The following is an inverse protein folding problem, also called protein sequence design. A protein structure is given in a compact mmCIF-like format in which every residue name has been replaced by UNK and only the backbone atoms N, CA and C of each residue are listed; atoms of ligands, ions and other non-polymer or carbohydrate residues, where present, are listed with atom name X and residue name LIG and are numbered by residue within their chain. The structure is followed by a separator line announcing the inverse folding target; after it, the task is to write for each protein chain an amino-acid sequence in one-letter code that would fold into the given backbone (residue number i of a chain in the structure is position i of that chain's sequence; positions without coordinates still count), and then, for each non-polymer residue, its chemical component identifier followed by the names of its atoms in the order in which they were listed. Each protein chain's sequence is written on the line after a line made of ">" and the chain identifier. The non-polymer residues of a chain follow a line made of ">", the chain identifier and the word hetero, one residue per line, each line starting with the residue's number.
data_IF_362501725276
#
_entry.id   IF_362501725276
#
_cell.length_a   1.000
_cell.length_b   1.000
_cell.length_c   1.000
_cell.angle_alpha   90.00
_cell.angle_beta   90.00
_cell.angle_gamma   90.00
#
_symmetry.space_group_name_H-M   'P 1'
#
loop_
_entity.id
_entity.type
_entity.pdbx_description
1 polymer ?
#
# COMPACT_ATOMS: atom_id res chain seq x y z
N UNK A 1 -3.70 24.66 70.82
CA UNK A 1 -4.22 23.43 70.50
C UNK A 1 -4.67 22.43 69.11
N UNK A 2 -3.75 22.55 68.08
CA UNK A 2 -2.48 21.85 67.90
C UNK A 2 -3.32 20.78 67.01
N UNK A 3 -3.70 20.83 66.06
CA UNK A 3 -4.19 19.60 64.67
C UNK A 3 -2.96 19.22 64.43
N UNK A 4 -2.41 17.97 64.49
CA UNK A 4 -1.35 17.18 64.05
C UNK A 4 -1.72 16.89 62.55
N UNK A 5 -0.32 17.41 61.52
CA UNK A 5 -0.59 17.16 60.26
C UNK A 5 -0.25 15.72 60.34
N UNK A 6 -0.24 14.96 59.99
CA UNK A 6 0.16 13.01 59.70
C UNK A 6 0.61 13.29 58.19
N UNK A 7 2.02 13.42 57.88
CA UNK A 7 1.90 13.31 56.47
C UNK A 7 2.02 11.76 56.24
N UNK A 8 1.26 11.42 55.92
CA UNK A 8 1.28 9.81 55.28
C UNK A 8 1.68 9.65 53.93
N UNK A 9 3.61 9.45 54.30
CA UNK A 9 4.57 8.78 53.55
C UNK A 9 3.93 7.94 52.48
N UNK A 10 3.06 8.20 51.12
CA UNK A 10 2.95 7.14 50.39
C UNK A 10 4.63 6.69 49.58
N UNK A 11 4.81 5.20 49.96
CA UNK A 11 5.65 4.83 48.99
C UNK A 11 5.64 4.96 47.86
N UNK A 12 6.71 5.23 46.33
CA UNK A 12 6.73 4.97 45.53
C UNK A 12 6.55 3.54 44.84
N UNK A 13 5.44 3.65 44.85
CA UNK A 13 4.87 2.01 44.37
C UNK A 13 4.59 1.95 42.51
N UNK A 14 4.50 3.28 42.51
CA UNK A 14 3.83 3.68 40.75
C UNK A 14 4.47 3.26 39.75
N UNK A 15 5.76 2.61 39.66
CA UNK A 15 6.70 2.54 38.13
C UNK A 15 6.53 1.34 37.80
N UNK A 16 6.44 0.09 38.67
CA UNK A 16 6.78 -1.38 38.43
C UNK A 16 5.47 -2.13 38.00
N UNK A 17 4.48 -1.61 38.45
CA UNK A 17 3.18 -2.35 38.02
C UNK A 17 2.78 -1.98 36.57
N UNK A 18 2.86 -0.96 35.91
CA UNK A 18 2.50 -0.24 34.32
C UNK A 18 3.70 -0.58 33.21
N UNK A 19 4.66 -0.96 34.16
CA UNK A 19 5.56 -1.48 33.02
C UNK A 19 5.44 -3.60 32.53
N UNK A 20 4.30 -4.40 33.24
CA UNK A 20 3.89 -5.57 33.56
C UNK A 20 2.40 -5.67 31.99
N UNK A 21 1.47 -4.50 32.39
CA UNK A 21 0.29 -4.29 31.84
C UNK A 21 0.55 -4.27 30.27
N UNK A 22 1.44 -3.73 29.52
CA UNK A 22 1.81 -3.88 28.11
C UNK A 22 2.34 -5.00 27.97
N UNK A 23 3.28 -5.86 28.43
CA UNK A 23 3.58 -6.80 28.12
C UNK A 23 2.82 -8.31 28.01
N UNK A 24 2.22 -7.99 29.36
CA UNK A 24 0.81 -9.29 29.66
C UNK A 24 0.06 -9.44 28.70
N UNK A 25 -0.45 -7.54 27.85
CA UNK A 25 -1.42 -7.30 27.17
C UNK A 25 -1.06 -8.41 25.62
N UNK A 26 0.75 -7.84 25.72
CA UNK A 26 1.09 -8.88 24.34
C UNK A 26 1.27 -10.31 24.36
N UNK A 27 1.33 -10.73 25.51
CA UNK A 27 1.41 -12.00 25.52
C UNK A 27 -0.16 -12.54 25.53
N UNK A 28 -1.37 -12.45 25.82
CA UNK A 28 -2.22 -12.96 25.82
C UNK A 28 -2.93 -12.89 24.61
N UNK A 29 -2.47 -12.02 24.10
CA UNK A 29 -2.88 -11.62 22.71
C UNK A 29 -2.02 -12.51 21.31
N UNK A 30 -0.58 -13.04 22.17
CA UNK A 30 -0.03 -13.52 20.99
C UNK A 30 -0.52 -15.42 21.91
N UNK A 31 -0.76 -15.38 22.72
CA UNK A 31 -0.99 -16.94 23.32
C UNK A 31 -2.28 -17.40 23.46
N UNK A 32 -3.44 -16.12 23.10
CA UNK A 32 -4.20 -16.36 23.45
C UNK A 32 -5.36 -16.90 21.83
N UNK A 33 -6.78 -16.81 21.50
CA UNK A 33 -7.02 -16.98 20.70
C UNK A 33 -6.90 -16.46 19.53
N UNK A 34 -6.61 -17.11 18.06
CA UNK A 34 -5.88 -16.83 17.02
C UNK A 34 -6.65 -15.16 16.60
N UNK A 35 -8.04 -15.33 16.52
CA UNK A 35 -8.58 -14.47 16.01
C UNK A 35 -8.16 -13.16 16.98
N UNK A 36 -7.59 -12.78 18.36
CA UNK A 36 -7.77 -11.78 18.49
C UNK A 36 -6.20 -11.21 18.14
N UNK A 37 -4.68 -12.06 18.09
CA UNK A 37 -4.08 -11.62 17.82
C UNK A 37 -4.56 -10.97 16.59
N UNK A 38 -5.36 -11.95 15.60
CA UNK A 38 -5.34 -11.38 14.01
C UNK A 38 -6.12 -9.64 13.60
N UNK A 39 -7.01 -9.80 15.20
CA UNK A 39 -7.71 -8.59 15.16
C UNK A 39 -7.01 -7.21 15.39
N UNK A 40 -6.23 -7.31 16.22
CA UNK A 40 -5.25 -6.09 17.09
C UNK A 40 -3.89 -6.11 16.01
N UNK A 41 -3.55 -6.99 14.85
CA UNK A 41 -2.12 -6.77 14.82
C UNK A 41 -2.10 -6.80 13.20
N UNK A 42 -3.48 -7.64 12.59
CA UNK A 42 -3.86 -7.15 11.02
C UNK A 42 -2.94 -8.71 10.23
N UNK A 43 -2.17 -9.54 11.49
CA UNK A 43 -1.35 -10.46 10.50
C UNK A 43 -2.03 -11.77 11.54
N UNK A 44 -1.42 -13.23 11.24
CA UNK A 44 -1.57 -14.06 12.06
C UNK A 44 -0.68 -14.33 13.39
N UNK A 45 -0.66 -14.65 14.20
CA UNK A 45 0.28 -14.95 15.62
C UNK A 45 1.54 -15.24 14.64
N UNK A 46 1.53 -16.29 14.26
CA UNK A 46 2.65 -16.63 13.40
C UNK A 46 3.56 -16.11 12.53
N UNK A 47 2.85 -14.79 11.98
CA UNK A 47 3.36 -14.66 11.10
C UNK A 47 4.32 -12.96 11.75
N UNK A 48 3.42 -12.68 12.94
CA UNK A 48 4.01 -11.85 13.97
C UNK A 48 5.11 -12.17 14.43
N UNK A 49 5.17 -13.70 14.87
CA UNK A 49 6.32 -13.89 15.46
C UNK A 49 7.86 -14.08 14.51
N UNK A 50 6.85 -14.54 12.92
CA UNK A 50 7.94 -14.64 12.07
C UNK A 50 8.68 -13.28 11.45
N UNK A 51 7.98 -12.06 11.51
CA UNK A 51 8.22 -11.28 11.40
C UNK A 51 9.17 -10.68 12.33
N UNK A 52 8.84 -10.15 13.93
CA UNK A 52 9.61 -10.01 14.81
C UNK A 52 11.20 -10.82 15.06
N UNK A 53 11.30 -12.06 14.17
CA UNK A 53 12.51 -13.24 14.87
C UNK A 53 13.70 -12.47 13.00
N UNK A 54 13.09 -11.94 12.29
CA UNK A 54 13.67 -11.37 10.80
C UNK A 54 14.41 -10.02 11.83
N UNK A 55 13.21 -9.15 12.02
CA UNK A 55 13.85 -8.05 12.71
C UNK A 55 14.67 -7.81 13.75
N UNK A 56 14.80 -9.34 14.73
CA UNK A 56 15.69 -9.23 15.74
C UNK A 56 17.05 -9.89 15.32
N UNK A 57 16.95 -10.99 14.33
CA UNK A 57 18.01 -11.87 13.47
C UNK A 57 19.08 -10.42 12.60
N UNK A 58 18.25 -9.69 12.06
CA UNK A 58 19.44 -8.68 11.25
C UNK A 58 19.42 -7.27 12.40
N UNK A 59 19.33 -7.47 13.48
CA UNK A 59 19.65 -6.49 14.53
C UNK A 59 19.05 -5.22 14.89
N UNK A 60 17.79 -4.95 13.92
CA UNK A 60 16.98 -4.10 13.65
C UNK A 60 16.52 -3.16 14.39
N UNK A 61 15.75 -3.87 15.29
CA UNK A 61 15.22 -3.91 16.61
C UNK A 61 16.06 -4.85 17.74
N UNK A 62 15.66 -4.11 18.97
CA UNK A 62 16.19 -4.96 20.54
C UNK A 62 15.51 -4.83 21.24
N UNK A 63 15.53 -5.92 22.01
CA UNK A 63 15.02 -6.03 23.43
C UNK A 63 15.55 -5.22 24.20
N UNK A 64 14.63 -4.21 25.13
CA UNK A 64 15.03 -3.82 25.97
C UNK A 64 14.94 -3.84 27.36
N UNK A 65 15.42 -3.93 28.38
CA UNK A 65 14.95 -4.29 30.04
C UNK A 65 13.45 -4.21 30.21
N UNK A 66 12.57 -2.39 29.70
CA UNK A 66 12.03 -2.33 29.74
C UNK A 66 10.80 -2.47 28.58
N UNK A 67 11.01 -2.67 27.54
CA UNK A 67 10.28 -2.63 26.22
C UNK A 67 10.99 -3.79 25.32
N UNK A 68 9.64 -5.42 25.36
CA UNK A 68 10.70 -6.47 24.82
C UNK A 68 10.43 -5.93 23.16
N UNK A 69 10.80 -6.97 21.97
CA UNK A 69 10.77 -6.79 20.81
C UNK A 69 9.37 -7.05 20.51
N UNK A 70 8.60 -8.06 21.40
CA UNK A 70 6.72 -8.30 20.97
C UNK A 70 6.65 -6.82 21.30
N UNK A 71 6.93 -6.30 22.34
CA UNK A 71 5.66 -4.86 22.32
C UNK A 71 5.62 -3.89 22.24
N UNK A 72 7.46 -3.73 21.33
CA UNK A 72 7.55 -2.43 19.82
C UNK A 72 6.98 -2.87 18.90
N UNK A 73 6.92 -4.64 18.33
CA UNK A 73 5.97 -4.53 17.32
C UNK A 73 4.42 -4.35 17.34
N UNK A 74 4.20 -4.80 18.73
CA UNK A 74 2.73 -4.96 18.59
C UNK A 74 1.79 -3.20 18.98
N UNK A 75 2.95 -2.19 19.38
CA UNK A 75 2.57 -0.90 19.80
C UNK A 75 2.61 -0.30 18.39
N UNK A 76 3.53 -1.01 17.00
CA UNK A 76 3.38 -0.37 15.73
C UNK A 76 2.34 -0.93 15.25
N UNK A 77 1.94 -1.73 14.99
CA UNK A 77 1.05 -3.02 14.09
C UNK A 77 -0.29 -2.52 14.88
N UNK A 78 -0.22 -2.23 16.15
CA UNK A 78 -2.14 -1.98 16.82
C UNK A 78 -2.28 -0.51 15.94
N UNK A 79 -1.17 0.40 16.27
CA UNK A 79 -1.43 2.16 15.54
C UNK A 79 -1.68 1.62 14.04
N UNK A 80 -0.77 1.27 13.14
CA UNK A 80 -1.04 1.25 11.91
C UNK A 80 -2.42 0.66 11.35
N UNK A 81 -2.49 -0.69 12.26
CA UNK A 81 -3.98 -1.36 11.65
C UNK A 81 -5.19 -0.82 11.67
N UNK A 82 -4.94 -0.25 12.83
CA UNK A 82 -6.79 0.52 13.79
C UNK A 82 -6.34 2.20 13.49
N UNK A 83 -5.22 2.85 12.74
CA UNK A 83 -5.28 4.06 12.76
C UNK A 83 -5.30 5.11 14.04
N UNK A 84 -5.06 4.11 15.26
CA UNK A 84 -4.93 5.11 16.60
C UNK A 84 -3.71 6.33 16.87
N UNK A 85 -4.45 6.49 17.43
CA UNK A 85 -3.72 8.05 17.72
C UNK A 85 -2.60 7.87 19.04
N UNK A 86 -1.26 8.27 19.56
CA UNK A 86 -0.20 8.28 20.06
C UNK A 86 -1.14 7.89 21.82
N UNK A 87 -2.29 9.03 22.10
CA UNK A 87 -2.64 8.91 23.49
C UNK A 87 -3.50 7.55 23.63
N UNK A 88 -3.92 6.86 22.35
CA UNK A 88 -4.87 5.80 22.66
C UNK A 88 -3.73 4.63 22.86
N UNK A 89 -2.76 4.49 22.31
CA UNK A 89 -1.26 3.75 22.29
C UNK A 89 -1.01 4.31 24.11
N UNK A 90 -0.62 5.16 24.10
CA UNK A 90 -0.21 5.33 26.08
C UNK A 90 -1.05 4.44 26.11
N UNK A 91 -2.38 4.49 26.59
CA UNK A 91 -3.10 4.60 27.85
C UNK A 91 -3.35 3.06 27.47
N UNK A 92 -3.34 2.32 25.92
CA UNK A 92 -3.80 0.50 25.82
C UNK A 92 -2.33 0.10 25.96
N UNK A 93 -1.13 0.38 25.89
CA UNK A 93 0.13 -0.16 26.55
C UNK A 93 0.69 0.66 27.84
N UNK A 94 -0.03 1.09 28.27
CA UNK A 94 0.76 1.75 29.43
C UNK A 94 2.06 2.68 29.87
N UNK A 95 1.94 3.04 28.71
CA UNK A 95 3.36 3.90 28.79
C UNK A 95 3.20 5.57 28.18
N UNK A 96 4.41 5.73 28.41
CA UNK A 96 4.48 7.58 28.06
C UNK A 96 4.33 7.74 26.37
N UNK A 97 3.33 9.07 25.95
CA UNK A 97 3.78 9.50 24.77
C UNK A 97 4.57 9.45 24.24
N UNK A 98 5.77 9.84 24.83
CA UNK A 98 7.08 9.75 24.26
C UNK A 98 7.86 8.22 24.10
N UNK A 99 7.61 7.61 24.85
CA UNK A 99 7.60 6.36 24.86
C UNK A 99 7.28 5.58 23.58
N UNK A 100 5.78 5.66 23.65
CA UNK A 100 5.46 5.10 22.60
C UNK A 100 5.49 5.54 21.16
N UNK A 101 6.00 7.05 21.18
CA UNK A 101 6.74 7.64 20.14
C UNK A 101 7.48 7.45 19.34
N UNK A 102 8.95 6.65 20.36
CA UNK A 102 9.98 6.10 20.13
C UNK A 102 10.18 4.79 19.54
N UNK A 103 9.15 4.17 20.18
CA UNK A 103 9.63 2.62 19.22
C UNK A 103 8.78 2.56 17.97
N UNK A 104 7.46 3.19 18.60
CA UNK A 104 6.95 3.73 16.38
C UNK A 104 8.01 4.28 15.85
N UNK A 105 8.69 4.68 15.98
CA UNK A 105 9.61 5.06 15.17
C UNK A 105 10.89 4.41 14.77
N UNK A 106 11.33 3.51 15.79
CA UNK A 106 11.95 2.69 15.60
C UNK A 106 11.71 1.29 14.79
N UNK A 107 10.11 1.05 15.09
CA UNK A 107 9.94 0.27 13.89
C UNK A 107 9.54 0.30 12.98
N UNK A 108 9.41 1.85 12.22
CA UNK A 108 9.31 2.06 11.18
C UNK A 108 10.18 2.29 10.65
N UNK A 109 11.41 2.53 11.21
CA UNK A 109 12.64 2.45 10.26
C UNK A 109 12.89 1.14 10.29
N UNK A 110 13.06 0.27 11.06
CA UNK A 110 13.36 -1.27 11.36
C UNK A 110 12.52 -1.55 9.64
N UNK A 111 11.18 -1.39 9.54
CA UNK A 111 10.43 -2.45 8.50
C UNK A 111 10.78 -1.66 7.26
N UNK A 112 11.28 -0.05 7.23
CA UNK A 112 11.47 0.40 5.59
C UNK A 112 13.03 -0.01 5.44
N UNK A 113 13.89 -0.28 6.64
CA UNK A 113 15.27 -0.99 5.80
C UNK A 113 14.80 -2.50 5.22
N UNK A 114 13.86 -2.78 5.84
CA UNK A 114 13.97 -4.37 4.65
C UNK A 114 13.10 -3.94 3.45
N UNK A 115 13.11 -3.05 3.03
CA UNK A 115 12.58 -2.94 1.34
C UNK A 115 12.88 -3.26 0.78
N UNK A 116 14.07 -3.38 0.54
CA UNK A 116 14.63 -4.08 -0.93
C UNK A 116 15.00 -5.45 -0.32
N UNK A 117 14.77 -6.54 0.12
CA UNK A 117 14.41 -8.01 0.67
C UNK A 117 12.84 -7.71 0.34
N UNK A 118 11.91 -7.19 0.30
CA UNK A 118 10.47 -7.78 0.21
C UNK A 118 9.71 -6.82 -1.03
N UNK A 119 10.63 -5.92 -1.99
CA UNK A 119 10.21 -5.17 -3.10
C UNK A 119 11.18 -4.94 -4.23
N UNK A 120 11.48 -6.09 -4.62
CA UNK A 120 12.16 -6.56 -5.45
C UNK A 120 11.48 -5.89 -6.87
N UNK A 121 12.40 -5.46 -7.93
CA UNK A 121 12.04 -5.23 -9.29
C UNK A 121 11.87 -6.86 -10.08
N UNK A 122 11.16 -6.85 -11.20
CA UNK A 122 11.82 -8.24 -11.91
C UNK A 122 12.87 -8.26 -12.39
N UNK A 123 13.54 -9.68 -12.59
CA UNK A 123 14.98 -9.58 -13.24
C UNK A 123 14.63 -9.05 -14.70
N UNK A 124 15.80 -9.21 -15.95
CA UNK A 124 15.69 -8.45 -16.79
C UNK A 124 14.90 -9.76 -17.68
N UNK A 125 15.25 -11.05 -17.66
CA UNK A 125 15.02 -12.09 -18.12
C UNK A 125 13.28 -13.00 -17.46
N UNK A 126 12.98 -11.63 -16.98
CA UNK A 126 11.44 -12.22 -16.92
C UNK A 126 10.58 -13.13 -17.69
N UNK A 127 9.54 -14.12 -17.19
CA UNK A 127 8.84 -15.00 -18.21
C UNK A 127 7.15 -14.35 -18.15
N UNK A 128 6.64 -14.84 -19.16
CA UNK A 128 5.36 -13.99 -18.72
C UNK A 128 4.12 -14.41 -18.14
N UNK A 129 3.94 -13.48 -17.00
CA UNK A 129 3.06 -14.28 -15.70
C UNK A 129 1.88 -15.14 -16.39
N UNK A 130 1.85 -16.31 -16.03
CA UNK A 130 0.71 -17.51 -16.31
C UNK A 130 -0.25 -16.78 -16.54
N UNK A 131 -1.24 -15.98 -15.44
CA UNK A 131 -2.46 -14.95 -15.83
C UNK A 131 -2.35 -14.72 -16.85
N UNK A 132 -1.22 -13.59 -17.50
CA UNK A 132 -1.71 -13.98 -19.57
C UNK A 132 -2.13 -14.94 -20.21
N UNK A 133 -1.49 -15.89 -20.53
CA UNK A 133 -1.26 -17.25 -21.71
C UNK A 133 -2.93 -18.10 -21.19
N UNK A 134 -2.80 -17.89 -19.66
CA UNK A 134 -3.94 -18.53 -19.06
C UNK A 134 -5.34 -18.22 -19.77
N UNK A 135 -5.49 -17.13 -19.83
CA UNK A 135 -6.79 -16.12 -20.44
C UNK A 135 -6.71 -15.44 -21.55
N UNK A 136 -7.27 -16.39 -22.77
CA UNK A 136 -7.42 -15.55 -23.88
C UNK A 136 -7.63 -14.01 -23.99
N UNK A 137 -8.55 -13.59 -23.17
CA UNK A 137 -8.67 -12.25 -22.95
C UNK A 137 -7.74 -11.18 -22.88
N UNK A 138 -6.47 -11.96 -22.75
CA UNK A 138 -4.86 -11.59 -22.10
C UNK A 138 -4.05 -11.76 -23.10
N UNK A 139 -4.29 -13.07 -23.83
CA UNK A 139 -2.94 -13.74 -24.81
C UNK A 139 -2.47 -12.18 -25.15
N UNK A 140 -3.28 -10.95 -26.15
CA UNK A 140 -2.88 -10.21 -27.01
C UNK A 140 -1.43 -9.05 -25.80
N UNK A 141 -1.58 -9.24 -24.27
CA UNK A 141 -1.12 -8.09 -23.75
C UNK A 141 0.43 -9.43 -23.08
N UNK A 142 0.67 -9.85 -24.22
CA UNK A 142 2.09 -10.46 -23.82
C UNK A 142 3.51 -10.03 -23.64
N UNK A 143 4.01 -10.04 -23.08
CA UNK A 143 5.16 -8.78 -22.04
C UNK A 143 4.72 -8.08 -21.28
N UNK A 144 4.12 -7.88 -20.79
CA UNK A 144 3.15 -7.17 -19.51
C UNK A 144 3.85 -8.07 -18.35
N UNK A 145 4.60 -7.39 -17.18
CA UNK A 145 4.88 -7.75 -15.88
C UNK A 145 3.94 -7.09 -14.75
N UNK A 146 3.28 -5.95 -15.32
CA UNK A 146 2.29 -5.85 -14.09
C UNK A 146 1.84 -4.45 -14.19
N UNK A 147 1.21 -3.96 -13.14
CA UNK A 147 0.91 -2.30 -13.33
C UNK A 147 1.27 -1.15 -12.66
N UNK A 148 1.25 -0.28 -12.85
CA UNK A 148 1.55 1.02 -11.75
C UNK A 148 0.74 1.94 -11.81
N UNK A 149 0.17 2.90 -10.93
CA UNK A 149 -0.69 3.45 -10.80
C UNK A 149 -0.31 4.55 -9.23
N UNK A 150 -1.05 5.67 -9.20
CA UNK A 150 -0.74 6.25 -8.01
C UNK A 150 -1.83 6.02 -7.21
N UNK A 151 -1.94 6.78 -5.72
CA UNK A 151 -3.05 6.14 -4.76
C UNK A 151 -2.52 7.59 -4.41
N UNK A 152 -3.80 8.38 -3.75
CA UNK A 152 -3.80 9.39 -2.08
C UNK A 152 -3.85 8.53 -0.88
N UNK A 153 -2.92 9.41 -0.25
CA UNK A 153 -2.77 9.03 1.36
C UNK A 153 -2.91 10.25 2.09
N UNK A 154 -3.49 10.54 2.83
CA UNK A 154 -4.20 11.65 3.72
C UNK A 154 -3.21 11.60 4.62
N UNK A 155 -2.89 13.24 4.75
CA UNK A 155 -2.06 13.28 5.20
C UNK A 155 -1.99 15.16 6.00
N UNK A 156 -1.54 14.71 7.56
CA UNK A 156 -1.98 16.46 8.14
C UNK A 156 -0.08 17.01 7.98
N UNK A 157 -0.54 18.65 7.29
CA UNK A 157 0.43 19.53 7.51
C UNK A 157 0.04 20.82 7.80
N UNK A 158 1.04 21.56 7.99
CA UNK A 158 0.91 22.86 7.97
C UNK A 158 0.44 23.95 7.32
N UNK A 159 -0.11 24.41 7.83
CA UNK A 159 -0.88 25.74 6.93
C UNK A 159 -0.57 26.27 5.72
N UNK A 160 0.74 26.70 5.70
CA UNK A 160 1.86 26.86 4.77
C UNK A 160 1.93 25.48 3.42
N UNK A 161 1.56 24.87 4.30
CA UNK A 161 1.93 23.25 3.25
C UNK A 161 0.76 23.22 2.61
N UNK A 162 -0.75 23.52 2.99
CA UNK A 162 -1.76 22.66 2.47
C UNK A 162 -1.93 22.82 0.94
N UNK A 163 -2.10 24.11 0.38
CA UNK A 163 -1.73 24.05 -0.96
C UNK A 163 -1.28 22.95 -2.03
N UNK A 164 0.19 22.85 -1.61
CA UNK A 164 0.94 21.81 -2.02
C UNK A 164 0.46 20.15 -2.65
N UNK A 165 -0.14 19.85 -0.80
CA UNK A 165 -0.68 18.68 -0.65
C UNK A 165 -2.15 18.52 -0.94
N UNK A 166 -2.57 19.49 -1.31
CA UNK A 166 -4.35 19.42 -1.44
C UNK A 166 -4.29 19.01 -3.05
N UNK A 167 -5.35 17.67 -2.80
CA UNK A 167 -5.37 16.75 -4.45
C UNK A 167 -6.70 17.20 -4.99
N UNK A 168 -6.76 16.76 -5.81
CA UNK A 168 -7.83 17.00 -6.70
C UNK A 168 -8.91 16.58 -6.18
N UNK A 169 -9.01 15.65 -5.24
CA UNK A 169 -10.58 15.46 -4.61
C UNK A 169 -10.72 16.14 -2.92
N UNK A 170 -9.90 17.65 -2.91
CA UNK A 170 -10.07 18.19 -1.83
C UNK A 170 -8.87 18.31 -0.44
N UNK A 171 -8.66 17.53 -0.36
CA UNK A 171 -7.89 16.70 1.09
C UNK A 171 -6.60 16.66 0.78
N UNK A 172 -5.86 17.11 2.18
CA UNK A 172 -4.10 17.05 1.91
C UNK A 172 -3.87 15.54 1.83
N UNK A 173 -3.30 15.22 0.73
CA UNK A 173 -2.49 13.81 0.70
C UNK A 173 -1.35 13.90 0.45
N UNK A 174 -0.52 12.75 0.80
CA UNK A 174 0.87 12.61 -0.28
C UNK A 174 0.17 11.55 -1.65
N UNK A 175 1.12 11.93 -2.75
CA UNK A 175 0.93 10.29 -3.90
C UNK A 175 1.62 9.82 -3.44
N UNK A 176 1.12 8.49 -3.53
CA UNK A 176 2.45 6.98 -3.30
C UNK A 176 2.24 6.56 -4.67
N UNK A 177 2.90 6.35 -5.31
CA UNK A 177 3.48 5.78 -6.67
C UNK A 177 3.50 4.21 -6.42
N UNK A 178 2.98 3.49 -6.93
CA UNK A 178 2.98 1.48 -6.69
C UNK A 178 3.83 0.82 -8.17
N UNK A 179 4.34 0.06 -8.10
CA UNK A 179 4.17 -1.11 -9.13
C UNK A 179 3.84 -2.11 -8.50
N UNK A 180 2.54 -2.85 -8.89
CA UNK A 180 2.22 -4.16 -8.49
C UNK A 180 2.31 -5.22 -9.58
N UNK A 181 3.03 -6.44 -9.50
CA UNK A 181 2.92 -7.83 -10.33
C UNK A 181 1.02 -8.43 -10.17
N UNK A 182 1.16 -9.12 -11.53
CA UNK A 182 -0.18 -9.80 -11.37
C UNK A 182 -0.28 -10.93 -9.86
N UNK A 183 0.53 -10.85 -9.39
CA UNK A 183 0.17 -11.79 -8.39
C UNK A 183 0.51 -10.89 -7.13
N UNK A 184 0.03 -9.55 -7.04
CA UNK A 184 -1.26 -8.65 -6.36
C UNK A 184 0.31 -8.14 -5.50
N UNK A 185 2.05 -8.51 -5.80
CA UNK A 185 2.95 -7.73 -5.24
C UNK A 185 3.70 -6.72 -5.11
N UNK A 186 4.28 -5.93 -4.43
CA UNK A 186 4.24 -4.62 -4.63
C UNK A 186 5.84 -4.57 -5.18
N UNK A 187 6.37 -4.13 -6.11
CA UNK A 187 7.57 -5.00 -6.48
C UNK A 187 8.46 -3.27 -6.50
N UNK A 188 7.65 -1.78 -6.55
CA UNK A 188 8.31 -0.83 -6.19
C UNK A 188 7.34 0.25 -5.97
N UNK A 189 7.63 0.96 -4.78
CA UNK A 189 7.12 1.97 -4.38
C UNK A 189 7.71 3.39 -3.71
N UNK A 190 6.84 4.26 -4.16
CA UNK A 190 7.75 5.73 -4.10
C UNK A 190 6.20 6.80 -3.26
N UNK A 191 7.07 7.05 -2.26
CA UNK A 191 5.99 7.93 -1.18
C UNK A 191 6.29 8.98 -1.02
N UNK A 192 5.75 10.58 -0.26
CA UNK A 192 6.21 11.61 0.12
C UNK A 192 5.72 12.58 -1.37
N UNK A 193 5.65 12.30 -2.33
CA UNK A 193 5.27 13.30 -3.55
C UNK A 193 4.10 13.95 -3.15
N UNK A 194 3.61 15.50 -2.99
CA UNK A 194 2.52 16.35 -2.26
C UNK A 194 1.20 15.82 -3.25
N UNK A 195 0.63 16.16 -2.85
CA UNK A 195 -1.11 15.43 -3.38
C UNK A 195 -1.33 16.59 -5.17
N UNK A 196 -0.71 17.56 -4.82
CA UNK A 196 -0.84 18.03 -6.53
C UNK A 196 -0.13 17.55 -7.55
N UNK A 197 1.12 17.22 -7.33
CA UNK A 197 1.19 16.10 -8.04
C UNK A 197 1.01 15.42 -8.89
N UNK A 198 1.15 15.31 -10.50
CA UNK A 198 0.41 15.00 -11.60
C UNK A 198 0.95 13.50 -11.23
N UNK A 199 0.45 12.23 -11.24
CA UNK A 199 1.21 11.21 -11.24
C UNK A 199 2.26 10.67 -12.51
N UNK A 200 2.01 11.41 -13.20
CA UNK A 200 3.28 11.38 -14.80
C UNK A 200 4.36 12.06 -14.24
N UNK A 201 4.39 13.44 -13.48
CA UNK A 201 5.84 13.75 -12.71
C UNK A 201 6.47 12.73 -11.88
N UNK A 202 5.36 12.25 -10.74
CA UNK A 202 6.03 10.95 -10.08
C UNK A 202 6.53 10.03 -10.75
N UNK A 203 6.19 9.65 -11.71
CA UNK A 203 6.72 8.40 -12.71
C UNK A 203 7.87 8.84 -13.30
N UNK A 204 8.26 9.74 -13.79
CA UNK A 204 8.85 10.61 -14.94
C UNK A 204 10.46 10.36 -13.83
N UNK A 205 10.20 10.92 -12.65
CA UNK A 205 11.07 11.10 -11.59
C UNK A 205 11.35 9.66 -10.89
N UNK A 206 10.50 8.73 -10.89
CA UNK A 206 10.85 7.53 -10.54
C UNK A 206 11.96 6.98 -11.32
N UNK A 207 11.16 7.20 -12.70
CA UNK A 207 12.45 6.19 -13.78
C UNK A 207 13.64 7.18 -13.60
N UNK A 208 13.50 8.76 -13.70
CA UNK A 208 15.07 9.27 -14.23
C UNK A 208 15.84 9.19 -12.41
N UNK A 209 15.57 8.69 -11.13
CA UNK A 209 16.26 9.61 -10.27
C UNK A 209 15.67 8.27 -9.12
N UNK A 210 14.42 7.63 -9.17
CA UNK A 210 14.08 6.74 -8.40
C UNK A 210 14.51 5.29 -8.26
N UNK A 211 15.22 4.79 -9.79
CA UNK A 211 15.43 3.51 -9.39
C UNK A 211 14.42 2.38 -10.27
N UNK A 212 13.88 2.99 -10.53
CA UNK A 212 12.29 2.44 -11.72
C UNK A 212 13.08 1.53 -12.98
N UNK A 213 13.36 0.95 -12.63
CA UNK A 213 14.04 0.47 -14.23
C UNK A 213 12.70 -0.75 -14.90
N UNK A 214 12.55 -0.59 -16.34
CA UNK A 214 11.96 -1.33 -17.17
C UNK A 214 12.71 -2.38 -17.73
N UNK A 215 12.52 -3.58 -17.45
CA UNK A 215 13.49 -4.52 -18.56
C UNK A 215 13.09 -4.48 -20.11
N UNK A 216 14.13 -5.09 -21.11
CA UNK A 216 13.63 -4.91 -22.40
C UNK A 216 12.71 -5.75 -22.64
N UNK A 217 12.24 -5.32 -23.62
CA UNK A 217 10.91 -6.22 -23.78
C UNK A 217 9.80 -6.24 -23.40
N UNK A 218 9.89 -5.46 -22.05
CA UNK A 218 8.66 -5.58 -20.98
C UNK A 218 8.10 -4.03 -20.90
N UNK A 219 6.73 -4.51 -20.48
CA UNK A 219 6.14 -2.77 -20.09
C UNK A 219 5.09 -3.37 -18.76
N UNK A 220 4.83 -2.02 -18.18
CA UNK A 220 3.71 -2.02 -17.03
C UNK A 220 2.57 -1.48 -18.04
N UNK A 221 1.33 -1.60 -17.39
CA UNK A 221 0.03 -0.82 -17.89
C UNK A 221 -0.03 -0.02 -16.79
N UNK A 222 -0.44 1.22 -17.66
CA UNK A 222 -0.92 2.28 -16.66
C UNK A 222 -2.24 3.04 -17.22
N UNK A 223 -2.49 3.96 -16.40
CA UNK A 223 -3.56 4.83 -16.16
C UNK A 223 -3.69 5.92 -17.45
N UNK A 224 -4.49 5.92 -18.22
CA UNK A 224 -4.97 6.99 -19.47
C UNK A 224 -4.31 8.36 -18.97
N UNK A 225 -4.29 8.67 -17.56
CA UNK A 225 -3.51 9.41 -16.76
C UNK A 225 -2.05 9.90 -17.86
N UNK A 226 -1.15 8.63 -17.96
CA UNK A 226 0.29 8.44 -17.95
C UNK A 226 -0.11 8.48 -19.44
N UNK A 227 1.75 8.58 -20.20
CA UNK A 227 2.12 9.04 -21.30
C UNK A 227 2.07 7.60 -22.17
N UNK A 228 1.32 7.08 -23.21
CA UNK A 228 1.55 5.56 -23.89
C UNK A 228 3.06 5.76 -24.02
N UNK A 229 3.81 4.86 -23.88
CA UNK A 229 5.26 4.18 -23.76
C UNK A 229 5.04 3.07 -24.61
N UNK A 230 6.39 2.11 -25.08
CA UNK A 230 6.39 1.04 -25.73
C UNK A 230 6.89 0.56 -24.01
N UNK A 231 7.27 1.43 -22.73
CA UNK A 231 7.30 0.32 -21.09
C UNK A 231 6.14 1.08 -20.60
N UNK A 232 5.43 1.70 -21.00
CA UNK A 232 4.05 1.73 -20.27
C UNK A 232 3.04 1.96 -20.76
N UNK A 233 2.38 0.96 -20.69
CA UNK A 233 1.32 0.93 -21.88
C UNK A 233 -0.29 1.43 -21.66
N UNK A 234 -1.05 2.81 -22.03
CA UNK A 234 -1.89 3.71 -21.36
C UNK A 234 -3.31 2.78 -22.31
N UNK A 235 -4.05 3.25 -21.33
CA UNK A 235 -5.43 2.87 -22.31
C UNK A 235 -6.20 3.93 -23.48
N UNK A 236 -6.64 3.69 -24.49
CA UNK A 236 -6.99 4.95 -25.21
C UNK A 236 -7.96 5.58 -24.36
N UNK A 237 -7.75 7.36 -24.48
CA UNK A 237 -8.43 8.11 -23.91
C UNK A 237 -10.07 8.10 -25.30
N UNK A 238 -11.11 8.79 -24.92
CA UNK A 238 -12.16 8.94 -25.32
C UNK A 238 -12.95 7.62 -25.36
N UNK A 239 -13.01 6.58 -24.99
CA UNK A 239 -13.68 5.23 -24.62
C UNK A 239 -13.76 5.20 -23.50
N UNK A 240 -14.19 4.16 -23.41
CA UNK A 240 -14.70 3.53 -21.82
C UNK A 240 -13.45 2.44 -21.63
N UNK A 241 -13.53 2.87 -19.68
CA UNK A 241 -12.39 2.76 -19.28
C UNK A 241 -12.32 2.32 -17.96
N UNK A 242 -14.25 2.00 -17.15
CA UNK A 242 -13.79 1.46 -15.87
C UNK A 242 -14.96 0.40 -16.12
N UNK A 243 -14.15 -0.58 -16.04
CA UNK A 243 -14.93 -1.63 -15.41
C UNK A 243 -16.67 -2.26 -15.08
N UNK A 244 -16.90 -0.88 -14.20
CA UNK A 244 -18.39 -0.78 -13.62
C UNK A 244 -18.97 -0.72 -15.14
N UNK A 245 -18.46 -0.19 -16.12
CA UNK A 245 -19.04 0.51 -17.30
C UNK A 245 -19.52 -0.77 -18.67
N UNK A 246 -18.55 -1.70 -17.98
CA UNK A 246 -18.97 -3.07 -18.76
C UNK A 246 -19.68 -3.84 -18.31
N UNK A 247 -19.86 -3.90 -17.03
CA UNK A 247 -20.74 -5.12 -16.41
C UNK A 247 -22.32 -4.23 -16.35
N UNK A 248 -22.91 -2.99 -16.67
CA UNK A 248 -24.13 -2.38 -15.91
C UNK A 248 -25.57 -2.88 -16.56
N UNK A 249 -24.96 -3.27 -17.88
CA UNK A 249 -26.37 -4.09 -19.05
C UNK A 249 -26.05 -4.77 -20.02
N UNK A 250 -26.81 -5.62 -20.56
CA UNK A 250 -26.47 -6.52 -21.72
C UNK A 250 -26.13 -5.82 -22.82
N UNK A 251 -26.03 -4.52 -23.10
CA UNK A 251 -25.90 -3.66 -24.25
C UNK A 251 -24.24 -3.34 -23.75
N UNK A 252 -23.96 -2.74 -22.34
CA UNK A 252 -22.66 -2.75 -22.07
C UNK A 252 -21.40 -3.49 -22.05
N UNK A 253 -22.12 -4.72 -22.39
CA UNK A 253 -21.31 -5.51 -22.81
C UNK A 253 -21.03 -5.95 -23.99
N UNK A 254 -21.60 -5.58 -24.66
CA UNK A 254 -21.27 -5.37 -26.00
C UNK A 254 -20.21 -4.20 -26.73
N UNK A 255 -18.86 -4.66 -27.05
CA UNK A 255 -18.11 -3.55 -27.46
C UNK A 255 -18.25 -3.13 -28.55
N UNK A 256 -17.97 -1.71 -28.44
CA UNK A 256 -18.58 -0.50 -29.06
C UNK A 256 -17.22 -0.79 -31.08
N UNK A 257 -16.27 -0.64 -30.60
CA UNK A 257 -15.15 -0.55 -31.25
C UNK A 257 -13.95 -1.62 -31.00
N UNK A 258 -13.10 -1.75 -31.69
CA UNK A 258 -12.03 -2.43 -31.15
C UNK A 258 -11.20 -1.97 -29.84
N UNK A 259 -11.09 -0.43 -29.71
CA UNK A 259 -10.54 0.22 -28.44
C UNK A 259 -11.05 -0.01 -27.53
N UNK A 260 -12.42 0.23 -27.38
CA UNK A 260 -13.36 -0.26 -26.45
C UNK A 260 -13.27 -1.68 -25.80
N UNK A 261 -12.96 -3.01 -26.91
CA UNK A 261 -12.76 -4.52 -26.14
C UNK A 261 -11.04 -3.95 -25.47
N UNK A 262 -10.06 -3.27 -26.40
CA UNK A 262 -8.75 -3.30 -26.28
C UNK A 262 -8.79 -2.76 -24.70
N UNK A 263 -9.63 -1.79 -24.21
CA UNK A 263 -9.69 -0.73 -23.34
C UNK A 263 -10.42 -1.89 -22.05
N UNK A 264 -11.36 -2.53 -22.34
CA UNK A 264 -11.64 -3.36 -21.14
C UNK A 264 -10.72 -4.55 -20.79
N UNK A 265 -10.08 -4.98 -21.49
CA UNK A 265 -9.00 -6.06 -21.37
C UNK A 265 -7.58 -5.74 -20.65
N UNK A 266 -7.55 -4.50 -20.99
CA UNK A 266 -6.61 -3.43 -20.76
C UNK A 266 -7.56 -2.97 -18.67
N UNK A 267 -8.05 -3.32 -18.78
CA UNK A 267 -8.43 -2.04 -17.59
C UNK A 267 -8.42 -3.83 -16.62
N UNK A 268 -9.05 -4.98 -17.17
CA UNK A 268 -9.11 -5.99 -16.25
C UNK A 268 -7.95 -6.90 -15.75
N UNK A 269 -6.79 -6.60 -16.86
CA UNK A 269 -5.63 -6.83 -16.05
C UNK A 269 -4.96 -5.70 -15.12
N UNK A 270 -5.02 -4.53 -15.59
CA UNK A 270 -4.79 -3.05 -14.81
C UNK A 270 -5.27 -3.52 -13.00
N UNK A 271 -6.36 -3.82 -13.04
CA UNK A 271 -7.22 -3.83 -12.13
C UNK A 271 -6.47 -4.74 -10.88
N UNK A 272 -5.27 -5.50 -11.00
CA UNK A 272 -4.48 -5.61 -9.84
C UNK A 272 -3.80 -4.73 -8.94
N UNK A 273 -3.63 -3.43 -9.80
CA UNK A 273 -2.96 -2.41 -8.54
C UNK A 273 -4.30 -2.06 -7.70
N UNK A 274 -5.31 -1.48 -8.20
CA UNK A 274 -6.33 -0.96 -7.45
C UNK A 274 -7.17 -2.22 -6.41
N UNK A 275 -6.97 -3.15 -6.90
CA UNK A 275 -7.48 -4.41 -5.97
C UNK A 275 -6.60 -4.69 -4.38
N UNK A 276 -4.89 -4.76 -5.15
CA UNK A 276 -3.51 -4.61 -3.79
C UNK A 276 -3.62 -3.02 -3.12
N UNK A 277 -4.06 -1.59 -3.73
CA UNK A 277 -4.53 -0.73 -2.83
C UNK A 277 -5.24 -0.70 -1.67
N UNK A 278 -6.87 -1.32 -2.52
CA UNK A 278 -8.09 -1.69 -1.83
C UNK A 278 -7.55 -2.66 -0.88
N UNK A 279 -6.68 -3.73 -0.85
CA UNK A 279 -6.28 -4.78 0.43
C UNK A 279 -5.22 -4.06 1.11
N UNK A 280 -4.69 -2.94 0.78
CA UNK A 280 -3.54 -2.56 1.97
C UNK A 280 -4.28 -1.31 2.81
N UNK A 281 -5.50 -0.79 2.05
CA UNK A 281 -6.12 -0.04 3.00
C UNK A 281 -7.16 -0.44 3.84
N UNK A 282 -7.48 -1.48 3.75
CA UNK A 282 -8.92 -2.22 4.20
C UNK A 282 -7.91 -2.89 5.37
N UNK A 283 -6.41 -3.05 5.36
CA UNK A 283 -5.64 -3.71 6.23
C UNK A 283 -5.05 -3.07 6.92
N UNK A 284 -4.47 -1.55 6.55
CA UNK A 284 -4.25 -0.95 7.63
C UNK A 284 -5.08 0.60 7.49
N UNK A 285 -5.71 1.00 8.60
CA UNK A 285 -6.22 1.87 8.40
C UNK A 285 -5.58 3.26 8.90
N UNK A 286 -4.41 3.41 9.18
CA UNK A 286 -3.65 4.33 9.00
C UNK A 286 -3.74 4.92 7.89
N UNK A 287 -3.59 4.24 6.83
CA UNK A 287 -3.45 4.65 5.63
C UNK A 287 -4.78 5.31 4.72
N UNK A 288 -5.93 5.60 5.42
CA UNK A 288 -7.65 6.01 5.15
C UNK A 288 -7.51 7.08 6.10
N UNK A 289 -6.88 7.96 7.14
CA UNK A 289 -7.11 8.52 8.06
C UNK A 289 -5.83 9.53 7.89
N UNK A 290 -5.99 10.79 8.28
CA UNK A 290 -4.77 11.85 8.25
C UNK A 290 -4.39 11.27 9.92
N UNK A 291 -3.00 10.82 10.26
CA UNK A 291 -2.47 10.91 11.87
C UNK A 291 -1.57 12.34 11.90
N UNK A 292 -1.56 12.69 13.18
CA UNK A 292 -0.63 13.93 13.39
C UNK A 292 0.83 13.69 13.66
N UNK A 293 1.47 12.67 12.68
CA UNK A 293 3.08 12.52 12.91
C UNK A 293 3.49 13.45 12.22
N UNK A 294 4.98 13.90 12.08
CA UNK A 294 5.40 14.95 11.19
C UNK A 294 5.73 14.54 9.66
N UNK A 295 5.46 15.44 8.73
CA UNK A 295 5.22 14.83 7.40
C UNK A 295 6.34 13.70 6.89
N UNK A 296 7.64 13.82 7.45
CA UNK A 296 8.44 13.07 7.13
C UNK A 296 8.56 11.53 7.62
N UNK A 297 7.65 11.46 8.47
CA UNK A 297 7.59 10.10 9.15
C UNK A 297 5.90 9.65 8.52
N UNK A 298 5.37 10.57 8.02
CA UNK A 298 4.06 9.73 7.32
C UNK A 298 4.24 9.40 6.15
N UNK A 299 5.44 10.12 5.48
CA UNK A 299 5.80 9.62 4.28
C UNK A 299 6.73 7.99 4.17
N UNK A 300 6.80 7.76 5.46
CA UNK A 300 7.43 5.81 5.49
C UNK A 300 6.24 5.21 6.20
N UNK A 301 5.04 5.75 6.59
CA UNK A 301 4.17 5.00 7.07
C UNK A 301 3.91 4.09 5.51
N UNK A 302 3.13 4.20 4.43
CA UNK A 302 2.94 3.56 3.56
C UNK A 302 4.16 2.44 2.96
N UNK A 303 5.35 2.82 3.06
CA UNK A 303 6.40 1.80 2.49
C UNK A 303 6.57 1.36 4.12
N UNK A 304 6.75 1.60 4.87
CA UNK A 304 6.11 0.19 6.13
C UNK A 304 5.30 -0.51 6.08
N UNK A 305 4.34 -0.12 5.27
CA UNK A 305 2.98 -0.64 4.93
C UNK A 305 3.04 -2.03 3.89
N UNK A 306 3.40 -1.33 3.01
CA UNK A 306 3.97 -2.29 1.64
C UNK A 306 4.45 -3.64 2.13
N UNK A 307 5.68 -3.06 2.79
CA UNK A 307 6.85 -4.25 3.52
C UNK A 307 5.84 -5.49 3.82
N UNK A 308 4.90 -4.75 4.92
CA UNK A 308 4.64 -5.57 5.52
C UNK A 308 3.21 -6.47 4.82
N UNK A 309 2.66 -5.94 4.46
CA UNK A 309 1.86 -6.74 2.84
C UNK A 309 2.38 -7.87 2.26
N UNK A 310 3.65 -7.22 1.33
CA UNK A 310 4.32 -8.52 0.75
C UNK A 310 4.86 -9.41 1.56
N UNK A 311 5.32 -9.18 2.82
CA UNK A 311 6.13 -9.73 3.97
C UNK A 311 5.05 -11.03 3.98
N UNK A 312 3.76 -10.80 4.54
CA UNK A 312 2.55 -11.49 5.07
C UNK A 312 2.02 -12.29 4.17
N UNK A 313 2.34 -11.32 2.42
CA UNK A 313 1.70 -12.86 1.24
C UNK A 313 3.03 -13.20 0.93
N UNK A 314 4.27 -13.44 1.68
CA UNK A 314 5.16 -14.63 1.34
C UNK A 314 4.79 -15.37 2.23
N UNK A 315 4.42 -15.35 3.43
CA UNK A 315 4.55 -16.01 4.17
C UNK A 315 2.92 -17.07 4.32
N UNK A 316 1.94 -16.54 4.12
CA UNK A 316 0.37 -16.88 4.27
C UNK A 316 -0.45 -16.10 2.83
N UNK A 317 -0.18 -17.04 1.95
CA UNK A 317 -0.44 -16.70 0.97
C UNK A 317 -2.83 -16.31 0.74
N UNK A 318 -2.94 -17.60 1.93
CA UNK A 318 -4.63 -17.62 2.23
C UNK A 318 -4.89 -16.64 3.18
N UNK A 319 -4.38 -15.61 3.03
CA UNK A 319 -4.93 -14.72 4.46
C UNK A 319 -5.93 -14.06 3.71
N UNK A 320 -6.67 -13.69 4.80
CA UNK A 320 -8.44 -13.27 4.74
C UNK A 320 -8.72 -11.96 3.72
N UNK A 321 -7.64 -10.90 4.15
CA UNK A 321 -7.43 -9.66 3.63
C UNK A 321 -7.48 -9.96 1.92
N UNK A 322 -6.78 -10.84 1.46
CA UNK A 322 -6.48 -11.37 0.23
C UNK A 322 -7.62 -12.34 -0.60
N UNK A 323 -7.85 -13.18 0.08
CA UNK A 323 -9.19 -13.93 -0.21
C UNK A 323 -10.20 -12.99 -0.18
N UNK A 324 -10.74 -12.18 0.34
CA UNK A 324 -12.05 -11.74 0.29
C UNK A 324 -11.97 -11.12 -0.82
N UNK A 325 -10.76 -10.27 -1.01
CA UNK A 325 -11.21 -9.13 -2.10
C UNK A 325 -10.74 -9.43 -3.24
N UNK A 326 -9.86 -10.85 -3.55
CA UNK A 326 -9.72 -11.40 -4.86
C UNK A 326 -10.94 -12.17 -4.91
N UNK A 327 -11.57 -12.64 -4.53
CA UNK A 327 -13.21 -13.05 -4.21
C UNK A 327 -14.48 -12.22 -4.70
N UNK A 328 -13.93 -10.62 -4.26
CA UNK A 328 -15.15 -10.55 -4.68
C UNK A 328 -14.57 -10.05 -6.75
N UNK A 329 -15.43 -10.43 -7.69
CA UNK A 329 -15.55 -9.84 -8.72
C UNK A 329 -15.80 -8.66 -9.08
N UNK A 330 -16.99 -8.07 -8.29
CA UNK A 330 -17.27 -6.92 -8.70
C UNK A 330 -16.74 -5.13 -8.17
N UNK A 331 -16.12 -4.61 -8.72
CA UNK A 331 -15.53 -3.44 -8.51
C UNK A 331 -16.49 -2.71 -7.63
N UNK A 332 -16.21 -2.37 -6.42
CA UNK A 332 -16.66 -0.74 -5.54
C UNK A 332 -16.21 0.46 -6.01
N UNK A 333 -17.35 1.16 -6.87
CA UNK A 333 -17.34 2.29 -6.78
C UNK A 333 -16.54 2.94 -6.07
N UNK A 334 -15.27 2.99 -6.03
CA UNK A 334 -14.52 4.50 -5.87
C UNK A 334 -15.20 5.27 -6.34
N UNK A 335 -15.42 6.61 -5.82
CA UNK A 335 -15.68 7.71 -6.94
C UNK A 335 -14.31 8.01 -7.69
N UNK A 336 -14.91 7.50 -9.09
CA UNK A 336 -13.56 7.69 -9.99
C UNK A 336 -12.83 9.03 -9.65
N UNK A 337 -11.82 8.94 -10.07
CA UNK A 337 -10.96 9.97 -10.23
C UNK A 337 -11.59 10.94 -10.93
N UNK A 338 -12.22 11.90 -10.93
CA UNK A 338 -12.49 13.00 -12.84
C UNK A 338 -11.31 12.50 -13.05
N UNK A 339 -12.02 12.99 -14.90
CA UNK A 339 -11.05 12.65 -15.57
C UNK A 339 -9.94 12.77 -15.53
N UNK A 340 -8.71 12.31 -15.99
CA UNK A 340 -7.62 12.72 -16.24
C UNK A 340 -6.98 13.88 -16.92
N UNK A 341 -7.34 15.44 -16.43
CA UNK A 341 -6.76 16.43 -17.28
C UNK A 341 -5.59 15.89 -18.18
N UNK A 342 -6.29 16.10 -19.29
CA UNK A 342 -4.92 16.01 -20.38
C UNK A 342 -3.69 16.28 -20.15
N UNK A 343 -2.89 15.70 -19.10
CA UNK A 343 -1.52 15.93 -19.47
C UNK A 343 -0.89 15.32 -20.73
N UNK A 344 -0.40 16.56 -21.63
CA UNK A 344 -0.38 16.98 -22.97
C UNK A 344 1.33 15.63 -23.04
N UNK A 345 1.40 14.29 -22.45
CA UNK A 345 2.58 14.12 -22.88
C UNK A 345 2.17 12.79 -24.36
N UNK A 346 2.94 13.41 -25.39
CA UNK A 346 3.41 12.86 -26.65
C UNK A 346 3.63 11.17 -26.27
N UNK A 347 2.50 10.11 -27.02
CA UNK A 347 2.84 8.79 -26.58
C UNK A 347 4.19 8.83 -27.76
N UNK A 348 5.17 8.02 -27.65
CA UNK A 348 6.17 7.43 -28.19
C UNK A 348 5.57 6.93 -29.26
N UNK A 349 6.01 6.94 -30.46
CA UNK A 349 6.03 6.35 -31.88
C UNK A 349 5.68 4.88 -31.80
N UNK A 350 6.80 4.25 -30.89
CA UNK A 350 6.84 3.02 -30.59
C UNK A 350 6.02 2.32 -29.84
N UNK A 351 5.60 3.14 -28.54
CA UNK A 351 4.08 3.10 -27.67
C UNK A 351 3.27 2.76 -28.57
N UNK A 352 2.92 3.48 -29.32
CA UNK A 352 1.86 4.53 -30.20
C UNK A 352 1.58 2.70 -30.99
N UNK A 353 2.49 2.43 -31.70
CA UNK A 353 2.88 1.16 -32.48
C UNK A 353 2.26 -0.53 -31.63
N UNK A 354 3.07 -0.43 -30.44
CA UNK A 354 2.57 -1.51 -29.47
C UNK A 354 1.32 -1.58 -29.21
N UNK A 355 0.59 -0.45 -28.91
CA UNK A 355 -0.71 -0.31 -28.63
C UNK A 355 -1.73 -0.35 -29.52
N UNK A 356 -1.41 -0.40 -30.92
CA UNK A 356 -2.08 -0.47 -32.42
C UNK A 356 -2.26 -2.07 -32.12
N UNK A 357 -0.90 -2.89 -32.15
CA UNK A 357 -0.67 -4.29 -32.76
C UNK A 357 -1.16 -5.00 -31.83
N UNK A 358 -1.14 -4.61 -30.22
CA UNK A 358 -2.10 -5.21 -29.28
C UNK A 358 -3.93 -5.04 -29.65
N UNK A 359 -4.10 -3.78 -29.98
CA UNK A 359 -5.49 -4.05 -29.96
C UNK A 359 -6.01 -4.50 -31.09
N UNK A 360 -5.28 -4.89 -32.30
CA UNK A 360 -5.21 -5.30 -33.95
C UNK A 360 -5.17 -7.19 -32.93
N UNK A 361 -4.48 -7.46 -32.07
CA UNK A 361 -4.58 -8.90 -31.59
C UNK A 361 -5.94 -9.24 -31.01
N UNK A 362 -6.46 -8.02 -30.11
CA UNK A 362 -7.41 -8.39 -29.20
C UNK A 362 -8.64 -8.73 -30.46
N UNK A 363 -9.16 -8.17 -31.26
CA UNK A 363 -10.04 -8.54 -32.00
C UNK A 363 -9.58 -9.76 -33.01
N UNK A 364 -8.38 -10.31 -32.86
CA UNK A 364 -7.96 -11.51 -33.69
C UNK A 364 -8.85 -12.71 -32.95
N UNK A 365 -8.48 -12.05 -31.41
CA UNK A 365 -9.23 -13.42 -30.05
C UNK A 365 -10.54 -13.21 -30.00
N UNK A 366 -11.52 -12.36 -30.87
CA UNK A 366 -12.24 -12.50 -30.87
C UNK A 366 -13.20 -14.19 -31.10
#
# INVERSE_FOLDING_TARGET
>A
MGAVRQYMNLPLITCTIYFRLGQELVTDLLNGHLDRGYQHFRMSTTNFMALRDVLLVQGLIRAKRRMTADEQLAIFLFCIGHGVENRVLAETFQHSGETISRHFNNVLRALVTLKDEYMNLSPSNVATHPRIPDNINFHPFNNAIGAIDGTHIPVCVEKSEKPRFRCRKGFTSQNMMAVVSFDHIFFFIYTGWEGSAADMRVLRWACDSGGLTVPEGKYYLVDSGYANTNRFLASYRGERYHLSQFDTSTQARTHQNPRDLYNHRHTQLRNVIEKSFGILKKRFKILTQATPFPIKVQCLIPMACCVLYNFIRQQQGNDRYFVEQLEQEAPKSDVGDPEPIPSGGDGTTRGKSLRRSINTMCNNFM
#
